data_IF_257590371215
#
_entry.id   IF_257590371215
#
_cell.length_a   1.000
_cell.length_b   1.000
_cell.length_c   1.000
_cell.angle_alpha   90.00
_cell.angle_beta   90.00
_cell.angle_gamma   90.00
#
_symmetry.space_group_name_H-M   'P 1'
#
loop_
_entity.id
_entity.type
_entity.pdbx_description
1 polymer ?
#
# COMPACT_ATOMS: atom_id res chain seq x y z
N UNK A 1 22.85 -33.90 -1.42
CA UNK A 1 23.08 -33.17 -2.81
C UNK A 1 22.01 -32.29 -2.88
N UNK A 2 22.31 -30.98 -2.87
CA UNK A 2 21.60 -29.83 -3.25
C UNK A 2 20.50 -29.73 -4.24
N UNK A 3 19.35 -30.34 -4.24
CA UNK A 3 18.51 -30.26 -5.55
C UNK A 3 18.86 -29.04 -6.01
N UNK A 4 19.92 -28.80 -7.33
CA UNK A 4 19.33 -27.06 -7.71
C UNK A 4 17.80 -27.43 -8.76
N UNK A 5 16.85 -26.16 -8.74
CA UNK A 5 16.04 -26.83 -9.19
C UNK A 5 15.55 -26.75 -10.71
N UNK A 6 15.52 -26.99 -11.37
CA UNK A 6 15.08 -26.79 -13.13
C UNK A 6 14.95 -25.43 -13.11
N UNK A 7 15.30 -24.67 -14.08
CA UNK A 7 15.20 -23.45 -14.41
C UNK A 7 14.82 -23.19 -16.17
N UNK A 8 14.23 -22.64 -16.51
CA UNK A 8 13.44 -22.19 -17.99
C UNK A 8 13.62 -20.79 -18.40
N UNK A 9 13.71 -20.16 -19.30
CA UNK A 9 13.60 -18.97 -19.38
C UNK A 9 12.39 -17.91 -18.93
N UNK A 10 11.46 -18.46 -18.74
CA UNK A 10 9.94 -17.69 -18.23
C UNK A 10 9.31 -16.89 -19.30
N UNK A 11 8.79 -16.07 -18.42
CA UNK A 11 8.23 -15.14 -19.16
C UNK A 11 8.13 -13.76 -18.45
N UNK A 12 8.34 -12.54 -19.61
CA UNK A 12 8.44 -11.36 -19.18
C UNK A 12 7.30 -10.55 -18.33
N UNK A 13 6.12 -11.63 -18.63
CA UNK A 13 4.99 -10.80 -18.06
C UNK A 13 3.92 -12.11 -17.57
N UNK A 14 2.95 -12.13 -16.62
CA UNK A 14 2.70 -10.73 -15.73
C UNK A 14 3.95 -10.55 -14.75
N UNK A 15 4.33 -9.40 -14.57
CA UNK A 15 5.20 -8.61 -13.43
C UNK A 15 4.99 -9.14 -11.76
N UNK A 16 5.98 -9.95 -11.19
CA UNK A 16 5.46 -10.50 -9.97
C UNK A 16 6.14 -12.09 -10.23
N UNK A 17 5.30 -12.90 -9.12
CA UNK A 17 5.37 -14.33 -9.10
C UNK A 17 4.30 -14.68 -9.76
N UNK A 18 4.18 -15.51 -10.48
CA UNK A 18 2.96 -16.22 -11.39
C UNK A 18 2.90 -17.55 -11.77
N UNK A 19 2.17 -18.59 -11.71
CA UNK A 19 2.23 -20.05 -12.18
C UNK A 19 2.32 -20.38 -13.21
N UNK A 20 2.30 -20.72 -14.27
CA UNK A 20 2.46 -21.14 -15.46
C UNK A 20 1.53 -22.40 -15.50
N UNK A 21 1.03 -22.41 -17.10
CA UNK A 21 0.05 -23.34 -16.93
C UNK A 21 0.83 -25.04 -17.20
N UNK A 22 2.20 -24.98 -17.42
CA UNK A 22 2.96 -26.44 -16.51
C UNK A 22 3.23 -26.43 -15.91
N UNK A 23 2.87 -26.27 -14.52
CA UNK A 23 3.33 -26.52 -13.20
C UNK A 23 4.59 -25.35 -12.87
N UNK A 24 4.88 -24.96 -13.42
CA UNK A 24 6.56 -24.06 -12.90
C UNK A 24 6.19 -22.66 -12.65
N UNK A 25 6.65 -22.08 -11.19
CA UNK A 25 6.75 -20.75 -11.03
C UNK A 25 7.55 -19.76 -11.83
N UNK A 26 6.87 -18.68 -12.13
CA UNK A 26 7.53 -17.74 -13.48
C UNK A 26 7.34 -16.58 -12.30
N UNK A 27 8.68 -16.00 -12.22
CA UNK A 27 9.16 -14.59 -11.43
C UNK A 27 9.90 -13.70 -13.11
N UNK A 28 9.25 -12.97 -12.54
CA UNK A 28 9.61 -11.27 -12.95
C UNK A 28 9.58 -9.74 -12.70
N UNK A 29 10.89 -9.56 -13.05
CA UNK A 29 10.81 -8.36 -12.07
C UNK A 29 11.66 -7.21 -13.15
N UNK A 30 10.79 -5.80 -13.31
CA UNK A 30 11.31 -4.87 -14.11
C UNK A 30 13.02 -4.11 -13.19
N UNK A 31 14.32 -4.19 -14.01
CA UNK A 31 14.99 -3.26 -13.83
C UNK A 31 15.85 -2.68 -15.07
N UNK A 32 15.97 -1.44 -15.36
CA UNK A 32 16.39 -0.91 -16.72
C UNK A 32 18.02 -0.96 -16.12
N UNK A 33 18.43 -0.60 -15.05
CA UNK A 33 19.94 -0.53 -15.07
C UNK A 33 20.39 -1.21 -14.20
N UNK A 34 20.30 -2.49 -13.87
CA UNK A 34 20.76 -3.92 -13.52
C UNK A 34 21.86 -4.41 -14.06
N UNK A 35 22.86 -4.67 -13.89
CA UNK A 35 23.85 -5.62 -14.42
C UNK A 35 23.85 -7.02 -13.83
N UNK A 36 23.50 -7.10 -13.17
CA UNK A 36 22.62 -8.91 -12.47
C UNK A 36 21.78 -9.03 -11.65
N UNK A 37 21.23 -10.01 -11.88
CA UNK A 37 19.69 -10.57 -10.66
C UNK A 37 20.10 -11.39 -10.21
N UNK A 38 19.76 -11.69 -9.27
CA UNK A 38 20.06 -13.22 -8.47
C UNK A 38 18.73 -13.58 -7.99
N UNK A 39 18.24 -14.19 -8.19
CA UNK A 39 16.77 -15.31 -7.37
C UNK A 39 17.39 -15.78 -6.07
N UNK A 40 16.39 -15.06 -4.94
CA UNK A 40 16.86 -15.90 -3.50
C UNK A 40 15.51 -16.51 -3.21
N UNK A 41 15.57 -18.07 -2.59
CA UNK A 41 14.50 -18.86 -2.47
C UNK A 41 14.90 -19.27 -1.00
N UNK A 42 13.80 -19.28 -0.34
CA UNK A 42 14.07 -19.75 1.20
C UNK A 42 12.77 -20.47 1.08
N UNK A 43 13.20 -21.94 1.78
CA UNK A 43 11.92 -22.61 2.61
C UNK A 43 11.56 -21.85 3.65
N UNK A 44 10.30 -21.71 3.92
CA UNK A 44 9.40 -21.00 5.54
C UNK A 44 9.67 -21.66 6.44
N UNK A 45 10.29 -21.84 7.18
CA UNK A 45 10.93 -22.39 8.63
C UNK A 45 10.30 -21.91 9.27
N UNK A 46 9.11 -22.37 10.36
CA UNK A 46 8.30 -22.13 11.07
C UNK A 46 9.72 -21.49 12.50
N UNK A 47 8.96 -20.27 13.33
CA UNK A 47 9.73 -19.72 14.38
C UNK A 47 11.06 -20.70 15.34
N UNK A 48 10.84 -21.89 15.18
CA UNK A 48 11.49 -22.52 16.14
C UNK A 48 12.56 -23.73 15.08
N UNK A 49 12.58 -23.73 13.90
CA UNK A 49 13.63 -24.87 13.16
C UNK A 49 14.28 -23.58 12.00
N UNK A 50 15.45 -24.68 12.40
CA UNK A 50 16.76 -24.41 11.85
C UNK A 50 16.81 -23.72 10.43
N UNK A 51 17.02 -22.44 9.79
CA UNK A 51 17.53 -22.23 8.52
C UNK A 51 17.94 -23.00 7.71
N UNK A 52 17.05 -23.81 6.65
CA UNK A 52 17.31 -24.36 5.66
C UNK A 52 17.84 -24.07 4.59
N UNK A 53 18.50 -24.53 3.82
CA UNK A 53 19.34 -24.13 2.54
C UNK A 53 18.51 -22.72 1.91
N UNK A 54 19.36 -21.67 2.06
CA UNK A 54 19.23 -20.29 0.64
C UNK A 54 19.39 -21.25 -0.70
N UNK A 55 18.70 -20.99 -1.33
CA UNK A 55 18.90 -21.47 -2.72
C UNK A 55 19.04 -19.85 -3.79
N UNK A 56 19.96 -19.77 -4.11
CA UNK A 56 20.53 -18.31 -4.79
C UNK A 56 20.71 -18.71 -6.27
N UNK A 57 19.53 -18.38 -7.36
CA UNK A 57 19.73 -18.47 -8.72
C UNK A 57 20.21 -17.41 -9.68
N UNK A 58 21.49 -16.88 -9.96
CA UNK A 58 21.75 -15.64 -10.75
C UNK A 58 21.16 -16.18 -12.54
N UNK A 59 20.36 -15.11 -12.93
CA UNK A 59 20.13 -15.22 -14.23
C UNK A 59 20.90 -14.54 -14.95
N UNK A 60 20.82 -15.37 -16.40
CA UNK A 60 21.35 -14.88 -17.13
C UNK A 60 20.94 -13.60 -18.16
N UNK A 61 21.72 -12.57 -17.98
CA UNK A 61 21.50 -11.49 -18.90
C UNK A 61 20.81 -11.41 -20.44
N UNK A 62 21.61 -12.73 -20.99
CA UNK A 62 21.37 -13.03 -22.26
C UNK A 62 20.25 -13.97 -22.64
N UNK A 63 19.38 -14.71 -21.79
CA UNK A 63 18.45 -15.85 -21.80
C UNK A 63 17.30 -15.07 -21.13
N UNK A 64 17.36 -14.67 -20.00
CA UNK A 64 16.50 -14.27 -18.83
C UNK A 64 16.57 -12.93 -18.63
N UNK A 65 16.30 -12.41 -19.94
CA UNK A 65 16.20 -10.57 -19.75
C UNK A 65 15.23 -10.43 -21.39
N UNK A 66 14.16 -10.03 -21.41
CA UNK A 66 13.59 -9.42 -22.27
C UNK A 66 12.95 -7.86 -22.18
N UNK A 67 13.83 -6.90 -23.08
CA UNK A 67 13.69 -5.64 -22.87
C UNK A 67 14.43 -4.95 -21.90
N UNK A 68 13.92 -4.68 -20.62
CA UNK A 68 14.22 -4.08 -19.14
C UNK A 68 13.34 -5.02 -17.95
N UNK A 69 12.99 -6.37 -18.29
CA UNK A 69 12.61 -7.11 -17.42
C UNK A 69 13.12 -8.68 -17.10
N UNK A 70 13.68 -8.89 -16.56
CA UNK A 70 14.46 -10.14 -15.98
C UNK A 70 13.48 -10.77 -15.61
N UNK A 71 13.46 -12.19 -15.91
CA UNK A 71 12.43 -13.54 -15.48
C UNK A 71 12.76 -14.98 -15.79
N UNK A 72 12.58 -15.28 -14.91
CA UNK A 72 13.17 -16.83 -14.55
C UNK A 72 11.81 -18.12 -14.29
N UNK A 73 11.63 -19.06 -14.62
CA UNK A 73 10.44 -19.85 -14.32
C UNK A 73 11.65 -20.87 -13.78
N UNK A 74 10.87 -21.22 -12.19
CA UNK A 74 11.43 -22.20 -11.58
C UNK A 74 10.63 -23.38 -11.01
N UNK A 75 11.12 -24.80 -11.95
CA UNK A 75 9.93 -25.98 -11.71
C UNK A 75 10.27 -26.60 -10.42
N UNK A 76 9.54 -27.49 -10.06
CA UNK A 76 9.64 -28.25 -8.91
C UNK A 76 9.37 -27.39 -7.60
N UNK A 77 9.00 -26.04 -7.85
CA UNK A 77 9.10 -25.23 -6.29
C UNK A 77 7.61 -25.43 -5.71
N UNK A 78 7.70 -25.80 -4.49
CA UNK A 78 6.07 -26.18 -3.88
C UNK A 78 5.23 -24.64 -3.95
N UNK A 79 3.93 -25.18 -3.97
CA UNK A 79 2.96 -24.12 -4.36
C UNK A 79 2.45 -23.02 -3.00
N UNK A 80 3.27 -23.00 -1.96
CA UNK A 80 2.95 -22.47 -0.54
C UNK A 80 4.26 -22.51 0.19
N UNK A 81 4.26 -21.57 0.91
CA UNK A 81 6.00 -21.90 1.71
C UNK A 81 7.04 -21.88 1.34
N UNK A 82 7.21 -21.19 -0.19
CA UNK A 82 8.43 -20.59 -0.13
C UNK A 82 8.45 -19.11 0.14
N UNK A 83 9.63 -18.39 0.37
CA UNK A 83 9.72 -17.02 0.90
C UNK A 83 11.13 -17.22 -0.67
N UNK A 84 11.06 -15.51 -1.28
CA UNK A 84 11.72 -15.05 -2.12
C UNK A 84 12.07 -13.73 -1.77
N UNK A 85 13.22 -13.55 -2.42
CA UNK A 85 13.82 -12.21 -2.83
C UNK A 85 14.43 -12.09 -4.09
N UNK A 86 15.29 -10.30 -4.18
CA UNK A 86 15.91 -10.58 -5.31
C UNK A 86 17.39 -9.74 -4.74
N UNK A 87 18.53 -10.54 -4.92
CA UNK A 87 20.01 -9.63 -5.10
C UNK A 87 20.13 -8.99 -6.19
N UNK A 88 20.01 -7.34 -6.22
CA UNK A 88 20.32 -6.93 -7.34
C UNK A 88 21.53 -6.06 -7.58
N UNK A 89 22.35 -6.20 -8.45
CA UNK A 89 23.83 -5.49 -8.81
C UNK A 89 23.66 -4.67 -10.48
N UNK A 90 24.46 -3.49 -9.64
CA UNK A 90 24.29 -2.42 -11.23
C UNK A 90 25.70 -1.48 -10.40
N UNK A 91 25.38 -0.32 -11.55
CA UNK A 91 26.54 0.61 -11.46
C UNK A 91 25.96 1.58 -10.16
N UNK A 92 27.21 1.90 -9.37
CA UNK A 92 26.87 2.92 -7.70
C UNK A 92 27.44 4.04 -7.96
N UNK A 93 27.21 4.64 -9.28
CA UNK A 93 27.27 6.28 -9.34
C UNK A 93 26.11 7.17 -8.94
N UNK A 94 26.47 7.51 -7.62
CA UNK A 94 25.32 8.53 -6.75
C UNK A 94 25.27 9.43 -7.72
N UNK A 95 26.34 9.94 -8.22
CA UNK A 95 25.90 11.52 -8.77
C UNK A 95 24.78 11.35 -9.99
N UNK A 96 24.98 9.97 -10.60
CA UNK A 96 24.01 9.87 -11.70
C UNK A 96 22.66 9.04 -11.11
N UNK A 97 22.08 9.28 -9.98
CA UNK A 97 21.38 8.50 -9.39
C UNK A 97 20.95 7.34 -8.93
N UNK A 98 22.26 6.39 -9.04
CA UNK A 98 22.13 4.71 -8.80
C UNK A 98 22.57 4.63 -7.48
N UNK A 99 21.79 3.41 -7.18
CA UNK A 99 21.76 2.93 -5.76
C UNK A 99 22.06 1.69 -5.27
N UNK A 100 22.64 0.88 -6.37
CA UNK A 100 22.66 -0.56 -6.44
C UNK A 100 23.09 -1.00 -5.21
N UNK A 101 22.79 -2.10 -4.80
CA UNK A 101 24.17 -3.14 -3.18
C UNK A 101 23.44 -4.28 -3.77
N UNK A 102 24.16 -5.42 -4.37
CA UNK A 102 24.15 -6.72 -4.23
C UNK A 102 24.07 -7.09 -3.31
N UNK A 103 24.86 -6.38 -2.30
CA UNK A 103 24.48 -7.41 -0.69
C UNK A 103 23.27 -7.73 0.15
N UNK A 104 22.72 -6.66 -0.39
CA UNK A 104 21.40 -6.32 0.32
C UNK A 104 19.77 -7.87 -0.35
N UNK A 105 19.00 -8.23 0.43
CA UNK A 105 17.67 -8.66 -0.45
C UNK A 105 16.71 -7.88 -0.72
N UNK A 106 16.37 -7.74 -1.62
CA UNK A 106 15.48 -6.78 -2.39
C UNK A 106 14.05 -7.61 -2.34
N UNK A 107 12.94 -7.02 -1.71
CA UNK A 107 11.46 -7.33 -2.01
C UNK A 107 11.02 -7.42 -3.15
N UNK A 108 10.17 -8.20 -3.98
CA UNK A 108 9.38 -7.89 -5.38
C UNK A 108 8.43 -6.33 -5.27
N UNK A 109 8.38 -5.71 -5.96
CA UNK A 109 7.10 -4.68 -5.91
C UNK A 109 6.14 -5.03 -6.50
N UNK A 110 5.70 -6.26 -6.94
CA UNK A 110 4.71 -6.91 -7.08
C UNK A 110 4.08 -7.95 -6.55
N UNK A 111 5.06 -8.11 -5.37
CA UNK A 111 4.52 -9.60 -4.31
C UNK A 111 3.03 -8.93 -3.48
N UNK A 112 2.39 -10.04 -3.76
CA UNK A 112 0.72 -10.19 -3.37
C UNK A 112 0.76 -10.11 -2.40
N UNK A 113 2.09 -10.80 -0.96
CA UNK A 113 2.08 -11.21 0.38
C UNK A 113 3.49 -11.24 0.68
N UNK A 114 3.62 -10.56 1.59
CA UNK A 114 5.31 -10.29 2.67
C UNK A 114 5.35 -11.37 3.58
N UNK A 115 6.12 -12.16 4.06
CA UNK A 115 6.02 -12.47 5.08
C UNK A 115 7.29 -11.66 5.90
N UNK A 116 7.03 -10.76 7.05
CA UNK A 116 7.96 -10.12 8.36
C UNK A 116 7.60 -10.79 9.22
N UNK A 117 7.41 -9.49 10.03
CA UNK A 117 6.89 -10.00 11.78
C UNK A 117 5.61 -10.07 11.97
N UNK A 118 5.44 -11.19 12.45
CA UNK A 118 4.06 -11.69 12.55
C UNK A 118 3.65 -10.77 14.01
N UNK A 119 3.47 -9.99 14.51
CA UNK A 119 2.99 -9.70 15.85
C UNK A 119 3.61 -8.17 15.41
N UNK A 120 2.03 -7.38 15.59
CA UNK A 120 2.76 -5.75 15.94
C UNK A 120 3.02 -5.34 16.96
N UNK A 121 4.57 -4.51 17.02
CA UNK A 121 5.10 -4.03 17.90
C UNK A 121 5.93 -4.71 18.93
N UNK A 122 6.52 -6.34 18.40
CA UNK A 122 7.31 -7.31 19.32
C UNK A 122 8.90 -6.49 18.54
N UNK A 123 9.82 -6.07 20.19
CA UNK A 123 11.04 -5.63 19.91
C UNK A 123 11.56 -6.73 20.04
N UNK A 124 11.38 -7.83 20.28
CA UNK A 124 12.49 -9.23 19.95
C UNK A 124 12.94 -9.23 18.60
N UNK A 125 12.43 -8.97 17.81
CA UNK A 125 12.95 -8.81 16.27
C UNK A 125 13.07 -7.45 15.58
N UNK A 126 14.07 -6.69 15.95
CA UNK A 126 14.17 -4.98 15.67
C UNK A 126 14.44 -4.79 14.28
N UNK A 127 15.30 -5.98 13.69
CA UNK A 127 15.62 -5.95 12.19
C UNK A 127 15.58 -7.17 11.07
N UNK A 128 14.00 -7.39 10.90
CA UNK A 128 13.12 -8.42 10.47
C UNK A 128 13.42 -7.81 8.81
N UNK A 129 14.25 -9.00 8.33
CA UNK A 129 14.14 -8.88 6.56
C UNK A 129 12.94 -9.53 6.44
N UNK A 130 12.25 -8.65 5.39
CA UNK A 130 11.18 -8.75 4.58
C UNK A 130 11.19 -9.82 3.32
N UNK A 131 10.26 -10.59 3.12
CA UNK A 131 10.74 -11.37 2.24
C UNK A 131 9.41 -11.75 1.51
N UNK A 132 9.28 -11.75 -0.24
CA UNK A 132 7.92 -12.10 -0.85
C UNK A 132 7.56 -13.04 -0.45
N UNK A 133 5.90 -14.09 -0.42
CA UNK A 133 5.70 -15.01 -0.31
C UNK A 133 4.73 -15.32 -1.30
N UNK A 134 4.22 -16.32 -1.53
CA UNK A 134 2.94 -16.51 -2.42
C UNK A 134 2.18 -17.86 -2.14
N UNK A 135 0.85 -17.96 -2.27
CA UNK A 135 0.10 -19.20 -2.10
C UNK A 135 -0.52 -19.25 -3.09
N UNK A 136 -0.37 -20.63 -4.15
CA UNK A 136 -1.03 -21.23 -5.60
C UNK A 136 -1.55 -22.41 -4.86
N UNK A 137 -1.81 -22.75 -3.39
CA UNK A 137 -2.41 -24.24 -2.93
C UNK A 137 -3.75 -23.87 -2.71
N UNK A 138 -3.96 -22.89 -2.09
CA UNK A 138 -4.99 -22.09 -1.71
C UNK A 138 -6.31 -22.31 -2.67
N UNK A 139 -7.26 -22.86 -2.11
CA UNK A 139 -8.30 -22.24 -2.80
C UNK A 139 -9.20 -20.99 -3.09
N UNK A 140 -9.28 -20.12 -4.67
CA UNK A 140 -9.24 -19.10 -4.53
C UNK A 140 -10.76 -18.61 -3.41
N UNK A 141 -10.63 -17.41 -2.99
CA UNK A 141 -11.56 -16.86 -2.17
C UNK A 141 -12.69 -17.27 -2.77
N UNK A 142 -13.85 -17.87 -1.78
CA UNK A 142 -15.27 -17.79 -2.65
C UNK A 142 -16.61 -16.77 -1.89
N UNK A 143 -16.03 -16.10 -2.64
CA UNK A 143 -17.16 -14.74 -2.51
C UNK A 143 -18.38 -15.10 -2.59
N UNK A 144 -19.20 -15.75 -3.01
CA UNK A 144 -20.19 -16.62 -3.15
C UNK A 144 -21.13 -16.30 -4.38
N UNK A 145 -22.39 -16.87 -4.91
CA UNK A 145 -23.18 -16.78 -6.27
C UNK A 145 -24.08 -15.44 -6.35
N UNK A 146 -24.22 -14.78 -5.06
CA UNK A 146 -25.18 -13.94 -4.79
C UNK A 146 -24.42 -13.04 -4.32
N UNK A 147 -23.12 -12.53 -4.61
CA UNK A 147 -22.32 -11.24 -3.81
C UNK A 147 -22.64 -10.06 -4.87
N UNK A 148 -22.97 -8.94 -4.18
CA UNK A 148 -23.30 -8.03 -4.75
C UNK A 148 -22.79 -6.84 -4.14
N UNK A 149 -21.64 -5.85 -5.15
CA UNK A 149 -21.58 -4.63 -4.50
C UNK A 149 -22.45 -3.81 -4.17
N UNK A 150 -22.47 -3.15 -3.23
CA UNK A 150 -23.36 -1.85 -2.75
C UNK A 150 -23.96 -0.72 -3.77
N UNK A 151 -22.59 -0.35 -4.39
CA UNK A 151 -22.48 0.59 -5.21
C UNK A 151 -23.52 1.78 -4.67
N UNK A 152 -23.70 2.32 -3.90
CA UNK A 152 -24.06 3.32 -3.30
C UNK A 152 -23.75 4.72 -4.10
N UNK A 153 -24.50 6.01 -4.59
CA UNK A 153 -24.04 7.03 -4.89
C UNK A 153 -23.72 7.93 -4.31
N UNK A 154 -22.53 8.50 -4.22
CA UNK A 154 -21.62 9.27 -3.70
C UNK A 154 -22.58 10.24 -2.78
N UNK A 155 -23.32 11.04 -3.50
CA UNK A 155 -24.16 12.07 -3.07
C UNK A 155 -24.93 11.31 -1.21
N UNK A 156 -25.18 10.44 -1.47
CA UNK A 156 -25.85 9.92 -0.36
C UNK A 156 -24.69 8.71 0.82
N UNK A 157 -23.42 9.15 0.49
CA UNK A 157 -22.36 8.80 1.42
C UNK A 157 -22.31 9.45 2.98
N UNK A 158 -21.94 8.56 3.87
CA UNK A 158 -21.31 8.96 5.64
C UNK A 158 -20.25 8.17 5.62
N UNK A 159 -18.70 8.94 4.92
CA UNK A 159 -17.79 8.17 5.45
C UNK A 159 -17.05 8.24 6.98
N UNK A 160 -17.00 6.69 7.68
CA UNK A 160 -15.84 6.59 8.71
C UNK A 160 -14.92 6.52 8.73
N UNK A 161 -13.88 6.90 8.75
CA UNK A 161 -12.09 7.42 9.13
C UNK A 161 -12.21 6.24 10.01
N UNK A 162 -11.30 5.19 10.10
CA UNK A 162 -10.59 4.24 11.03
C UNK A 162 -9.66 3.27 10.90
N UNK A 163 -8.61 3.35 11.63
CA UNK A 163 -7.51 2.33 11.73
C UNK A 163 -8.23 1.12 12.35
N UNK A 164 -7.87 0.22 11.38
CA UNK A 164 -8.10 -1.14 11.36
C UNK A 164 -7.63 -1.75 13.04
N UNK A 165 -6.39 -1.13 13.19
CA UNK A 165 -5.94 -1.43 14.92
C UNK A 165 -6.76 -1.24 15.81
N UNK A 166 -6.71 -0.05 15.72
CA UNK A 166 -6.86 1.06 17.25
C UNK A 166 -8.68 1.01 17.42
N UNK A 167 -9.30 0.52 16.28
CA UNK A 167 -10.71 0.23 16.24
C UNK A 167 -11.00 -0.54 17.51
N UNK A 168 -10.57 -1.93 17.78
CA UNK A 168 -10.60 -3.12 18.59
C UNK A 168 -9.48 -3.44 19.40
N UNK A 169 -8.03 -2.28 19.34
CA UNK A 169 -7.43 -3.25 20.21
C UNK A 169 -7.10 -2.08 21.99
N UNK A 170 -8.28 -1.92 21.95
CA UNK A 170 -8.83 -1.44 23.64
C UNK A 170 -9.19 -2.71 24.16
N UNK A 171 -9.17 -2.94 26.27
CA UNK A 171 -9.79 -3.70 26.38
C UNK A 171 -11.01 -3.22 26.52
N UNK A 172 -11.67 -2.17 26.11
CA UNK A 172 -13.34 -2.26 26.71
C UNK A 172 -14.09 -2.81 25.17
N UNK A 173 -13.18 -3.14 24.35
CA UNK A 173 -13.68 -3.66 23.32
C UNK A 173 -14.94 -4.92 23.32
N UNK A 174 -14.02 -5.69 24.70
CA UNK A 174 -14.85 -6.83 25.14
C UNK A 174 -14.88 -8.39 23.63
N UNK A 175 -13.46 -7.75 23.58
CA UNK A 175 -13.31 -9.16 22.56
C UNK A 175 -11.76 -10.11 23.34
N UNK A 176 -11.55 -11.35 22.21
CA UNK A 176 -10.87 -12.25 22.65
C UNK A 176 -9.42 -10.85 22.22
N UNK A 177 -8.45 -11.35 23.35
CA UNK A 177 -7.01 -10.90 23.04
C UNK A 177 -6.33 -11.40 21.87
N UNK A 178 -6.44 -12.39 21.39
CA UNK A 178 -6.02 -12.85 19.75
C UNK A 178 -6.14 -11.93 18.53
N UNK A 179 -7.57 -11.60 18.92
CA UNK A 179 -8.10 -10.56 17.71
C UNK A 179 -8.18 -9.75 17.44
N UNK A 180 -7.96 -9.14 19.01
CA UNK A 180 -7.81 -7.59 19.08
C UNK A 180 -6.78 -6.96 18.02
N UNK A 181 -7.57 -5.87 17.34
CA UNK A 181 -7.15 -4.79 17.10
C UNK A 181 -6.50 -5.68 14.79
N UNK A 182 -6.98 -6.93 14.85
CA UNK A 182 -6.92 -7.48 13.75
C UNK A 182 -8.33 -7.42 12.61
N UNK A 183 -8.03 -7.65 11.45
CA UNK A 183 -9.47 -7.87 10.33
C UNK A 183 -10.55 -8.28 11.20
N UNK A 184 -10.19 -9.69 11.85
CA UNK A 184 -11.53 -10.77 12.29
C UNK A 184 -11.91 -10.00 13.41
N UNK A 185 -11.72 -8.81 14.28
CA UNK A 185 -11.53 -8.19 15.18
C UNK A 185 -12.83 -7.28 14.70
N UNK A 186 -12.68 -6.35 13.93
CA UNK A 186 -13.54 -5.53 13.05
C UNK A 186 -15.21 -5.85 12.50
N UNK A 187 -14.79 -7.88 11.80
CA UNK A 187 -15.84 -8.44 11.87
C UNK A 187 -16.60 -8.85 12.65
N UNK A 188 -15.93 -9.18 13.81
CA UNK A 188 -16.79 -9.33 15.54
C UNK A 188 -17.28 -7.89 15.74
N UNK A 189 -16.87 -7.18 15.57
CA UNK A 189 -17.59 -5.64 16.01
C UNK A 189 -18.26 -4.88 14.94
N UNK A 190 -18.21 -5.41 14.04
CA UNK A 190 -18.94 -4.31 12.84
C UNK A 190 -20.28 -5.84 12.44
N UNK A 191 -20.47 -7.05 12.94
CA UNK A 191 -21.16 -7.50 11.92
C UNK A 191 -21.63 -9.02 12.88
N UNK A 192 -21.16 -8.88 14.34
CA UNK A 192 -22.14 -9.96 15.41
C UNK A 192 -23.51 -10.31 15.31
N UNK A 193 -23.80 -11.20 13.45
CA UNK A 193 -24.35 -11.91 13.82
C UNK A 193 -23.81 -13.47 13.61
N UNK A 194 -24.68 -14.95 14.29
CA UNK A 194 -24.00 -16.14 14.12
C UNK A 194 -22.99 -16.48 15.15
N UNK A 195 -22.94 -16.67 16.14
CA UNK A 195 -23.96 -18.34 16.89
C UNK A 195 -24.48 -17.69 18.42
N UNK A 196 -25.60 -18.40 18.54
CA UNK A 196 -26.40 -18.96 19.81
C UNK A 196 -27.45 -18.62 19.75
N UNK A 197 -27.50 -20.52 19.16
CA UNK A 197 -28.74 -20.91 19.41
C UNK A 197 -29.19 -22.12 20.73
N UNK A 198 -28.01 -21.58 21.60
CA UNK A 198 -28.15 -21.74 23.22
C UNK A 198 -27.68 -20.94 24.48
N UNK A 199 -27.56 -19.46 24.18
CA UNK A 199 -27.52 -19.24 25.66
C UNK A 199 -27.71 -17.40 25.33
N UNK A 200 -29.28 -17.13 25.40
CA UNK A 200 -29.24 -15.64 25.85
C UNK A 200 -28.36 -14.72 26.01
N UNK A 201 -28.58 -13.75 25.77
CA UNK A 201 -28.38 -11.98 25.83
C UNK A 201 -27.06 -11.58 25.62
N UNK A 202 -26.96 -10.69 24.21
CA UNK A 202 -26.24 -9.79 23.72
C UNK A 202 -26.67 -9.71 22.30
N UNK A 203 -27.50 -9.34 21.69
CA UNK A 203 -28.06 -8.48 20.57
C UNK A 203 -26.94 -7.59 20.85
N UNK A 204 -25.69 -7.45 20.08
CA UNK A 204 -25.02 -6.20 20.22
C UNK A 204 -25.40 -5.40 18.53
N UNK A 205 -26.36 -4.54 18.35
CA UNK A 205 -26.72 -4.02 17.29
C UNK A 205 -25.27 -3.51 16.55
N UNK A 206 -24.84 -3.56 15.39
CA UNK A 206 -23.28 -3.09 14.41
C UNK A 206 -23.37 -1.50 14.69
N UNK A 207 -22.41 -1.52 15.75
CA UNK A 207 -22.11 -0.01 16.35
C UNK A 207 -21.92 0.88 15.30
N UNK A 208 -21.84 0.65 13.45
CA UNK A 208 -21.79 0.97 12.53
C UNK A 208 -23.06 1.31 11.73
N UNK A 209 -23.64 0.45 11.83
CA UNK A 209 -25.73 0.47 11.34
C UNK A 209 -25.91 1.45 12.66
N UNK A 210 -25.92 1.60 13.93
CA UNK A 210 -26.84 2.56 14.59
C UNK A 210 -26.06 3.64 14.09
N UNK A 211 -25.01 3.93 13.92
CA UNK A 211 -24.34 5.24 14.07
C UNK A 211 -25.14 5.75 12.31
N UNK A 212 -25.49 4.48 11.44
CA UNK A 212 -26.42 4.89 10.38
C UNK A 212 -25.19 5.53 9.35
N UNK A 213 -23.94 4.72 9.28
CA UNK A 213 -22.53 5.08 8.53
C UNK A 213 -23.04 3.96 7.39
N UNK A 214 -23.09 4.60 6.10
CA UNK A 214 -22.72 3.37 5.01
C UNK A 214 -21.44 3.52 3.93
N UNK A 215 -20.57 3.88 4.50
CA UNK A 215 -18.58 4.25 4.24
C UNK A 215 -17.78 3.55 5.36
N UNK A 216 -16.87 2.86 4.79
CA UNK A 216 -15.77 2.75 6.04
C UNK A 216 -14.72 3.46 5.08
N UNK A 217 -13.77 4.42 5.40
CA UNK A 217 -12.18 4.53 4.91
C UNK A 217 -11.17 4.15 6.12
N UNK A 218 -10.78 3.15 5.46
CA UNK A 218 -9.81 2.46 6.36
C UNK A 218 -8.64 3.15 6.46
N UNK A 219 -7.52 3.58 7.48
CA UNK A 219 -6.19 3.63 7.42
C UNK A 219 -5.23 2.68 6.53
N UNK A 220 -4.15 3.49 6.17
CA UNK A 220 -2.99 2.32 5.39
C UNK A 220 -3.14 0.94 5.67
N UNK A 221 -3.44 0.09 4.80
CA UNK A 221 -3.66 -1.34 5.48
C UNK A 221 -2.11 -2.20 4.21
N UNK A 222 -1.89 -1.09 3.84
CA UNK A 222 -0.70 -1.75 3.19
C UNK A 222 0.57 -2.25 3.83
N UNK A 223 1.25 -3.14 3.42
CA UNK A 223 2.61 -3.23 4.52
C UNK A 223 3.42 -2.64 4.55
N UNK A 224 3.32 -2.33 6.12
CA UNK A 224 4.32 -0.99 5.76
C UNK A 224 5.44 -1.51 7.64
N UNK A 225 6.36 -0.45 7.84
CA UNK A 225 6.89 -1.19 8.85
C UNK A 225 7.07 -0.43 10.14
N UNK A 226 6.28 -1.17 11.44
CA UNK A 226 5.60 -0.08 12.52
C UNK A 226 6.90 0.38 13.18
N UNK A 227 7.88 -0.17 13.36
CA UNK A 227 9.38 -0.25 13.96
C UNK A 227 9.94 1.04 13.22
N UNK A 228 9.89 1.12 11.94
CA UNK A 228 10.81 2.06 11.57
C UNK A 228 11.20 2.90 12.07
N UNK A 229 11.07 3.84 12.95
CA UNK A 229 11.77 4.87 14.17
C UNK A 229 11.93 4.26 14.78
N UNK A 230 12.17 2.80 15.44
CA UNK A 230 12.77 2.29 16.41
C UNK A 230 14.50 1.47 15.92
N UNK A 231 14.16 1.90 14.63
CA UNK A 231 15.43 0.87 13.78
C UNK A 231 17.05 1.65 14.27
N UNK A 232 17.13 2.97 15.01
CA UNK A 232 17.96 3.75 15.66
C UNK A 232 17.86 4.91 16.69
N UNK A 233 18.88 4.97 17.16
CA UNK A 233 19.04 5.60 18.76
C UNK A 233 18.06 7.14 18.20
N UNK A 234 16.98 7.55 17.84
CA UNK A 234 16.54 8.61 18.18
C UNK A 234 16.03 9.19 19.18
N UNK A 235 15.58 10.18 19.38
CA UNK A 235 14.48 11.09 20.45
C UNK A 235 13.10 9.87 20.25
N UNK A 236 13.14 9.93 19.52
CA UNK A 236 11.63 8.92 19.04
C UNK A 236 11.67 7.48 19.38
N UNK A 237 12.53 6.96 19.73
CA UNK A 237 12.90 5.20 19.94
C UNK A 237 12.10 4.57 20.55
N UNK A 238 11.16 5.41 21.45
CA UNK A 238 9.92 4.72 22.53
C UNK A 238 8.54 5.11 21.35
N UNK A 239 8.55 5.47 20.24
CA UNK A 239 6.98 5.40 19.43
C UNK A 239 7.09 4.26 18.49
N UNK A 240 5.61 4.38 17.89
CA UNK A 240 5.37 3.26 17.06
C UNK A 240 4.81 3.72 15.80
N UNK A 241 5.09 3.21 14.79
CA UNK A 241 4.38 3.96 13.36
C UNK A 241 2.76 3.47 13.41
N UNK A 242 2.08 4.28 14.34
CA UNK A 242 0.63 2.66 14.21
C UNK A 242 -0.25 3.63 13.30
N UNK A 243 -0.20 4.55 12.43
CA UNK A 243 -1.27 4.88 11.07
C UNK A 243 -0.77 4.20 9.82
N UNK A 244 0.61 4.08 9.65
CA UNK A 244 0.92 3.30 8.27
C UNK A 244 1.40 3.92 7.03
N UNK A 245 1.47 5.00 7.40
CA UNK A 245 1.76 5.87 6.19
C UNK A 245 3.49 6.07 6.11
N UNK A 246 3.86 4.91 5.46
CA UNK A 246 5.21 4.48 5.13
C UNK A 246 5.07 3.14 4.33
N UNK A 247 4.26 2.88 3.31
CA UNK A 247 4.60 1.89 2.61
C UNK A 247 5.93 1.09 2.50
N UNK A 248 6.10 -0.03 2.73
CA UNK A 248 6.72 -1.15 2.07
C UNK A 248 6.39 -1.45 0.61
N UNK A 249 5.02 -2.37 0.30
CA UNK A 249 4.55 -2.78 -0.78
C UNK A 249 3.19 -2.28 -0.85
N UNK A 250 3.18 -2.23 -1.85
CA UNK A 250 1.32 -1.80 -2.76
C UNK A 250 0.34 -2.58 -2.88
N UNK A 251 1.01 -3.96 -3.00
CA UNK A 251 0.40 -5.17 -2.98
C UNK A 251 0.04 -6.13 -1.86
N UNK A 252 0.53 -5.86 -1.25
CA UNK A 252 0.72 -6.67 0.24
C UNK A 252 -0.57 -6.16 1.26
N UNK A 253 -1.62 -6.56 1.68
CA UNK A 253 -2.19 -6.33 2.61
C UNK A 253 -0.82 -6.70 4.07
N UNK A 254 -1.21 -5.84 4.81
CA UNK A 254 -0.34 -5.84 6.27
C UNK A 254 -0.76 -6.79 7.26
N UNK A 255 0.51 -7.53 7.05
CA UNK A 255 0.38 -8.95 7.77
C UNK A 255 0.32 -9.01 9.35
N UNK A 256 0.68 -8.42 9.68
CA UNK A 256 0.47 -7.89 11.59
C UNK A 256 -0.89 -7.51 11.93
N UNK A 257 -1.81 -7.70 11.08
CA UNK A 257 -3.47 -6.99 10.88
C UNK A 257 -3.98 -8.06 10.99
N UNK A 258 -3.70 -9.97 10.36
CA UNK A 258 -4.07 -11.38 10.86
C UNK A 258 -4.08 -10.67 12.13
N UNK A 259 -5.29 -12.14 12.70
CA UNK A 259 -5.80 -12.43 13.88
C UNK A 259 -4.48 -13.31 14.19
N UNK A 260 -4.11 -13.75 15.72
CA UNK A 260 -2.92 -14.32 16.04
C UNK A 260 -1.74 -14.23 15.35
N UNK A 261 -1.15 -13.33 14.44
CA UNK A 261 -0.36 -13.76 13.98
C UNK A 261 -0.06 -14.97 12.53
N UNK A 262 -1.40 -14.91 12.16
CA UNK A 262 -1.52 -16.07 11.05
C UNK A 262 -0.91 -15.84 9.74
N UNK A 263 0.24 -14.81 9.95
CA UNK A 263 0.75 -14.09 8.74
C UNK A 263 0.11 -14.08 7.61
N UNK A 264 0.76 -13.71 5.86
CA UNK A 264 0.51 -12.94 5.54
C UNK A 264 -0.65 -13.58 4.48
N UNK A 265 -0.64 -15.06 4.53
CA UNK A 265 -1.90 -15.79 3.66
C UNK A 265 -3.29 -15.44 4.41
N UNK A 266 -3.09 -15.29 6.06
CA UNK A 266 -4.18 -15.22 6.80
C UNK A 266 -4.46 -13.82 6.36
N UNK A 267 -3.95 -12.92 6.41
CA UNK A 267 -4.00 -11.34 6.48
C UNK A 267 -4.68 -11.29 5.30
N UNK A 268 -4.51 -11.60 4.09
CA UNK A 268 -5.75 -11.61 2.40
C UNK A 268 -6.56 -12.47 2.56
N UNK A 269 -6.58 -13.66 3.20
CA UNK A 269 -7.99 -13.84 3.11
C UNK A 269 -9.00 -13.67 4.58
N UNK A 270 -8.59 -13.07 5.66
CA UNK A 270 -9.48 -12.06 7.04
C UNK A 270 -9.89 -10.82 5.73
N UNK A 271 -9.13 -10.31 5.15
CA UNK A 271 -9.22 -9.00 4.69
C UNK A 271 -10.39 -9.57 3.58
N UNK A 272 -10.33 -10.16 2.79
CA UNK A 272 -11.23 -10.82 2.00
C UNK A 272 -13.28 -11.05 3.04
N UNK A 273 -12.64 -11.59 3.87
CA UNK A 273 -14.10 -11.69 4.79
C UNK A 273 -14.47 -10.33 5.16
N UNK A 274 -13.61 -9.40 5.71
CA UNK A 274 -13.85 -8.33 6.55
C UNK A 274 -14.40 -7.46 5.15
N UNK A 275 -14.41 -7.45 3.67
CA UNK A 275 -15.21 -6.98 2.63
C UNK A 275 -15.87 -7.69 2.72
N UNK A 276 -16.52 -8.97 2.55
CA UNK A 276 -17.10 -9.70 1.98
C UNK A 276 -18.61 -8.92 3.03
N UNK A 277 -18.12 -9.33 4.55
CA UNK A 277 -19.41 -9.11 5.77
C UNK A 277 -19.48 -7.24 6.14
N UNK A 278 -18.76 -6.56 4.96
CA UNK A 278 -18.89 -5.51 4.88
C UNK A 278 -20.20 -5.38 4.21
N UNK A 279 -19.79 -5.76 2.82
CA UNK A 279 -20.96 -5.63 1.92
C UNK A 279 -22.23 -6.02 2.07
N UNK A 280 -22.52 -7.34 2.50
CA UNK A 280 -23.98 -7.95 3.08
C UNK A 280 -24.27 -7.52 4.10
N UNK A 281 -23.58 -6.64 5.19
CA UNK A 281 -24.40 -5.40 5.66
C UNK A 281 -25.08 -4.28 5.10
N UNK A 282 -24.48 -4.07 3.86
CA UNK A 282 -25.13 -2.81 2.71
C UNK A 282 -23.60 -1.62 3.37
N UNK A 283 -22.33 -1.71 3.95
CA UNK A 283 -21.87 -0.90 3.75
C UNK A 283 -20.30 -1.10 3.23
N UNK A 284 -20.01 -0.26 2.09
CA UNK A 284 -19.16 0.18 1.25
C UNK A 284 -17.65 -0.22 2.27
N UNK A 285 -16.83 -0.75 1.42
CA UNK A 285 -15.10 -0.54 2.00
C UNK A 285 -14.93 0.66 0.89
N UNK A 286 -15.36 1.52 1.27
CA UNK A 286 -15.29 2.87 0.16
C UNK A 286 -13.61 3.10 -0.28
N UNK A 287 -12.85 3.61 0.74
CA UNK A 287 -11.53 4.14 0.77
C UNK A 287 -10.62 3.25 1.51
N UNK A 288 -9.57 2.91 0.88
CA UNK A 288 -8.08 2.56 1.12
C UNK A 288 -7.41 3.76 1.19
N UNK A 289 -6.91 4.13 2.35
CA UNK A 289 -6.12 5.32 2.19
C UNK A 289 -4.89 4.61 1.62
N UNK A 290 -4.46 4.79 0.12
CA UNK A 290 -3.37 5.09 -0.64
C UNK A 290 -2.25 5.98 -0.45
N UNK A 291 -0.87 5.62 -0.28
CA UNK A 291 0.30 6.20 -0.05
C UNK A 291 1.08 5.92 -1.45
N UNK A 292 0.84 6.69 -1.99
CA UNK A 292 1.67 6.32 -3.79
C UNK A 292 2.95 7.56 -3.73
N UNK A 293 3.10 8.44 -2.71
CA UNK A 293 3.48 9.86 -3.12
C UNK A 293 4.94 9.70 -2.37
N UNK A 294 5.20 8.74 -1.91
CA UNK A 294 6.82 8.63 -0.95
C UNK A 294 6.23 6.80 -0.29
N UNK A 295 7.83 6.17 -0.41
CA UNK A 295 7.98 4.80 0.40
C UNK A 295 8.60 4.73 1.73
N UNK A 296 8.96 3.84 2.58
CA UNK A 296 9.46 3.42 3.74
C UNK A 296 11.10 3.57 3.62
N UNK A 297 11.97 3.88 2.04
CA UNK A 297 13.20 3.87 2.28
C UNK A 297 14.02 5.20 2.89
N UNK A 298 13.08 5.70 3.22
CA UNK A 298 13.52 7.27 3.61
C UNK A 298 15.01 8.00 2.46
N UNK A 299 15.79 8.47 3.25
CA UNK A 299 16.87 9.40 2.49
C UNK A 299 18.32 8.81 2.12
N UNK A 300 18.82 9.30 1.39
CA UNK A 300 20.67 8.87 1.09
C UNK A 300 21.01 8.65 2.43
N UNK A 301 21.03 9.59 3.65
CA UNK A 301 22.20 9.93 4.36
C UNK A 301 21.71 8.72 5.07
N UNK A 302 20.47 7.91 5.39
CA UNK A 302 20.17 7.13 6.23
C UNK A 302 19.68 6.08 5.44
N UNK A 303 19.80 5.01 4.50
CA UNK A 303 19.15 4.23 3.33
C UNK A 303 18.50 3.03 4.21
N UNK A 304 17.55 3.04 3.82
CA UNK A 304 16.19 1.82 4.34
C UNK A 304 16.33 0.87 2.94
N UNK A 305 16.62 -0.01 2.56
CA UNK A 305 16.83 -0.29 1.11
C UNK A 305 15.91 -1.93 1.26
N UNK A 306 14.89 -1.83 1.11
CA UNK A 306 13.52 -2.75 1.45
C UNK A 306 13.35 -3.36 -0.34
N UNK A 307 13.02 -2.35 -1.09
CA UNK A 307 12.54 -2.70 -2.87
C UNK A 307 13.26 -1.75 -3.38
N UNK A 308 12.68 -0.61 -4.06
CA UNK A 308 12.54 0.06 -5.11
C UNK A 308 13.87 1.07 -5.14
N UNK A 309 14.80 1.38 -4.15
CA UNK A 309 16.29 2.12 -4.46
C UNK A 309 17.32 0.86 -4.94
N UNK A 310 16.84 -0.30 -4.41
CA UNK A 310 17.59 -1.51 -4.84
C UNK A 310 17.63 -2.16 -6.10
N UNK A 311 16.00 -1.88 -6.63
CA UNK A 311 15.83 -2.57 -8.03
C UNK A 311 16.16 -1.62 -9.38
N UNK A 312 16.11 -0.28 -8.92
CA UNK A 312 16.42 0.87 -9.75
C UNK A 312 15.55 1.98 -9.67
N UNK A 313 16.79 2.52 -8.73
CA UNK A 313 16.48 4.36 -7.69
C UNK A 313 16.41 5.48 -8.52
N UNK A 314 16.59 5.29 -9.87
CA UNK A 314 16.29 6.17 -10.92
C UNK A 314 15.09 6.11 -11.58
N UNK A 315 14.30 4.87 -11.85
CA UNK A 315 13.21 4.67 -12.64
C UNK A 315 12.25 5.21 -11.33
N UNK A 316 12.34 4.88 -10.12
CA UNK A 316 11.19 4.75 -8.73
C UNK A 316 11.30 5.98 -8.20
N UNK A 317 12.83 6.74 -8.08
CA UNK A 317 12.14 7.73 -7.81
C UNK A 317 12.58 9.51 -7.83
N UNK A 318 12.44 10.01 -7.98
CA UNK A 318 12.19 11.49 -8.17
C UNK A 318 13.65 11.94 -7.78
N UNK A 319 14.75 12.17 -8.33
CA UNK A 319 15.95 12.42 -8.50
C UNK A 319 16.59 13.85 -9.30
N UNK A 320 16.95 14.27 -8.26
CA UNK A 320 17.48 16.29 -8.95
C UNK A 320 19.26 15.21 -9.82
N UNK A 321 19.13 15.38 -11.31
CA UNK A 321 20.52 14.78 -11.53
C UNK A 321 21.39 16.29 -11.82
N UNK A 322 20.83 17.39 -11.74
CA UNK A 322 21.75 18.58 -11.82
C UNK A 322 22.08 19.05 -10.72
N UNK A 323 21.64 18.51 -9.28
CA UNK A 323 21.69 18.84 -8.24
C UNK A 323 22.56 17.31 -7.44
N UNK A 324 23.23 16.90 -8.37
CA UNK A 324 24.41 15.83 -7.65
C UNK A 324 23.61 14.46 -7.24
N UNK A 325 22.41 14.38 -8.22
CA UNK A 325 21.68 12.82 -7.88
C UNK A 325 20.61 12.83 -6.38
N UNK A 326 20.60 14.44 -6.12
CA UNK A 326 19.72 13.78 -4.76
C UNK A 326 17.98 13.59 -4.75
N UNK A 327 17.50 13.08 -3.93
CA UNK A 327 16.18 12.58 -4.16
C UNK A 327 15.83 14.39 -3.83
N UNK A 328 14.06 14.19 -4.39
CA UNK A 328 13.80 15.21 -4.21
C UNK A 328 12.44 15.07 -3.60
N UNK A 329 12.46 16.04 -2.27
CA UNK A 329 10.98 15.62 -1.50
C UNK A 329 9.90 16.49 -1.55
N UNK A 330 8.56 16.31 -1.90
CA UNK A 330 7.80 16.58 -2.16
C UNK A 330 6.76 16.55 -1.01
N UNK A 331 6.55 14.97 -0.36
CA UNK A 331 6.27 14.41 0.59
C UNK A 331 6.51 15.26 1.98
N UNK A 332 7.58 15.46 2.19
CA UNK A 332 7.78 16.04 3.27
C UNK A 332 8.26 14.79 4.63
N UNK A 333 8.02 13.23 4.03
CA UNK A 333 8.52 12.26 4.62
C UNK A 333 9.95 11.94 4.84
N UNK A 334 10.42 12.21 5.67
CA UNK A 334 12.00 11.81 5.98
C UNK A 334 12.68 11.86 7.18
N UNK A 335 13.71 11.81 7.30
CA UNK A 335 14.44 11.67 8.61
C UNK A 335 14.92 12.64 9.57
N UNK A 336 15.45 13.45 8.74
CA UNK A 336 16.17 14.53 9.39
C UNK A 336 15.32 16.00 10.05
N UNK A 337 15.24 16.04 11.60
CA UNK A 337 14.53 17.35 11.57
C UNK A 337 15.94 17.81 12.51
N UNK A 338 16.74 17.49 12.50
CA UNK A 338 17.89 18.66 13.18
C UNK A 338 18.58 19.16 12.46
N UNK A 339 18.08 19.72 11.10
CA UNK A 339 18.13 20.98 10.01
C UNK A 339 17.07 20.27 9.48
N UNK A 340 16.63 22.02 9.02
CA UNK A 340 15.03 22.18 8.17
C UNK A 340 15.94 21.75 6.90
N UNK A 341 16.20 20.87 7.00
CA UNK A 341 16.21 20.16 5.85
C UNK A 341 15.61 19.04 5.24
N UNK A 342 14.55 18.98 4.11
CA UNK A 342 13.39 18.29 4.15
C UNK A 342 13.78 17.40 2.96
N UNK A 343 14.72 16.32 3.62
CA UNK A 343 15.44 15.02 3.49
C UNK A 343 14.53 13.60 3.59
N UNK A 344 14.41 13.20 2.45
CA UNK A 344 13.17 12.31 2.42
C UNK A 344 13.21 11.55 0.61
N UNK A 345 11.82 10.83 0.42
CA UNK A 345 11.61 10.72 -1.06
C UNK A 345 10.48 10.56 -1.30
N UNK A 346 10.15 11.05 -2.90
CA UNK A 346 9.46 11.32 -3.79
C UNK A 346 9.05 10.04 -4.60
N UNK A 347 8.02 9.49 -5.16
CA UNK A 347 7.65 8.34 -5.93
C UNK A 347 7.71 9.09 -7.10
N UNK A 348 8.36 8.56 -8.56
CA UNK A 348 8.51 9.08 -9.83
C UNK A 348 7.21 9.01 -10.47
N UNK A 349 5.97 9.31 -9.87
CA UNK A 349 4.38 8.62 -10.51
C UNK A 349 3.95 8.71 -11.88
N UNK A 350 4.81 9.64 -12.40
CA UNK A 350 4.93 10.50 -13.89
C UNK A 350 5.60 9.40 -14.81
N UNK A 351 6.77 8.54 -14.42
CA UNK A 351 7.39 7.54 -15.46
C UNK A 351 6.73 6.35 -15.38
N UNK A 352 6.61 5.57 -16.85
CA UNK A 352 5.53 4.91 -17.42
C UNK A 352 5.77 3.98 -16.79
N UNK A 353 6.79 3.28 -16.42
CA UNK A 353 7.20 2.26 -15.47
C UNK A 353 6.19 2.30 -14.15
N UNK A 354 5.80 3.29 -13.33
CA UNK A 354 5.50 3.62 -11.97
C UNK A 354 4.05 4.08 -12.50
N UNK A 355 3.79 4.27 -13.57
CA UNK A 355 2.47 4.68 -13.87
C UNK A 355 1.94 3.38 -13.89
N UNK A 356 2.30 2.04 -14.92
CA UNK A 356 2.14 0.71 -14.48
C UNK A 356 1.89 0.26 -13.63
N UNK A 357 3.06 0.17 -12.72
CA UNK A 357 2.77 0.22 -11.54
C UNK A 357 1.81 0.05 -10.60
N UNK A 358 1.42 1.62 -10.42
CA UNK A 358 0.08 2.21 -9.54
C UNK A 358 -0.86 1.58 -9.72
N UNK A 359 -1.37 1.62 -11.26
CA UNK A 359 -2.15 1.05 -11.74
C UNK A 359 -2.94 -0.61 -11.70
N UNK A 360 -1.83 -1.34 -11.50
CA UNK A 360 -1.60 -2.69 -11.62
C UNK A 360 -1.77 -2.69 -9.91
N UNK A 361 -1.17 -2.36 -9.28
CA UNK A 361 -1.43 -1.99 -7.69
C UNK A 361 -3.49 -1.69 -7.88
N UNK A 362 -3.86 -0.28 -7.96
CA UNK A 362 -5.10 -0.32 -7.92
C UNK A 362 -6.07 -1.28 -8.94
N UNK A 363 -5.80 -1.62 -9.41
CA UNK A 363 -6.45 -3.02 -10.25
C UNK A 363 -6.94 -4.27 -9.58
N UNK A 364 -5.52 -4.56 -9.17
CA UNK A 364 -5.40 -5.57 -7.94
C UNK A 364 -6.48 -5.96 -6.59
N UNK A 365 -5.80 -4.51 -6.00
CA UNK A 365 -6.90 -4.07 -5.13
C UNK A 365 -8.56 -4.23 -5.37
N UNK A 366 -9.30 -3.81 -6.45
CA UNK A 366 -10.60 -3.55 -6.97
C UNK A 366 -11.03 -4.99 -7.52
N UNK A 367 -9.78 -5.97 -8.12
CA UNK A 367 -10.42 -7.29 -8.78
C UNK A 367 -10.27 -8.60 -7.37
N UNK A 368 -9.18 -8.70 -6.82
CA UNK A 368 -9.07 -9.85 -5.71
C UNK A 368 -9.30 -8.80 -4.67
N UNK A 369 -9.54 -7.94 -4.10
CA UNK A 369 -10.04 -7.82 -3.09
C UNK A 369 -11.31 -6.62 -3.12
N UNK A 370 -12.16 -6.84 -3.77
CA UNK A 370 -13.65 -6.29 -4.52
C UNK A 370 -13.49 -4.78 -3.56
N UNK A 371 -12.41 -3.76 -3.32
CA UNK A 371 -12.71 -2.30 -2.93
C UNK A 371 -13.15 -1.17 -3.89
N UNK A 372 -14.23 -0.43 -3.27
CA UNK A 372 -15.31 0.05 -3.84
C UNK A 372 -14.57 1.55 -3.84
N UNK A 373 -13.25 1.81 -3.85
CA UNK A 373 -12.31 2.64 -4.22
C UNK A 373 -11.72 3.35 -3.09
N UNK A 374 -10.63 4.58 -3.68
CA UNK A 374 -9.58 4.93 -3.36
C UNK A 374 -9.55 6.47 -2.51
N UNK A 375 -8.41 6.85 -1.39
CA UNK A 375 -7.79 7.57 -1.00
C UNK A 375 -6.83 8.21 -1.05
N UNK A 376 -6.43 9.14 -2.25
CA UNK A 376 -5.19 9.34 -2.06
C UNK A 376 -4.44 10.47 -1.62
N UNK A 377 -3.60 9.63 -0.34
CA UNK A 377 -2.68 10.76 0.35
C UNK A 377 -1.78 11.39 -0.63
N UNK A 378 -1.93 13.01 0.14
CA UNK A 378 -0.70 14.09 -0.95
C UNK A 378 -1.34 13.73 -2.35
N UNK A 379 -2.34 13.59 -3.12
CA UNK A 379 -2.41 14.15 -4.32
C UNK A 379 -1.94 14.92 -5.04
N UNK A 380 -1.09 15.66 -4.63
CA UNK A 380 -0.45 17.21 -5.40
C UNK A 380 0.59 16.45 -5.68
N UNK A 381 1.37 15.32 -4.98
CA UNK A 381 2.49 15.09 -5.43
C UNK A 381 2.29 14.17 -6.68
N UNK A 382 1.39 13.52 -7.01
CA UNK A 382 1.14 12.44 -8.25
C UNK A 382 1.27 13.61 -9.21
N UNK A 383 1.22 15.21 -9.23
CA UNK A 383 1.20 15.79 -10.21
C UNK A 383 1.51 16.25 -10.45
N UNK A 384 3.13 16.05 -10.04
CA UNK A 384 4.96 16.42 -10.25
C UNK A 384 4.62 15.76 -11.30
N UNK A 385 5.36 16.34 -11.99
CA UNK A 385 6.63 15.59 -13.60
C UNK A 385 7.70 15.08 -13.11
N UNK A 386 8.68 15.13 -13.81
CA UNK A 386 9.85 13.84 -13.22
C UNK A 386 10.85 15.14 -12.90
N UNK A 387 10.83 16.52 -13.12
CA UNK A 387 11.36 17.39 -13.16
C UNK A 387 11.00 18.10 -12.08
N UNK A 388 9.93 17.17 -10.80
CA UNK A 388 9.06 18.24 -10.08
C UNK A 388 8.33 19.25 -10.21
N UNK A 389 7.76 19.93 -11.65
CA UNK A 389 6.93 20.58 -11.44
C UNK A 389 5.26 20.28 -12.15
N UNK A 390 4.65 21.10 -11.22
CA UNK A 390 3.94 20.42 -11.41
C UNK A 390 2.53 20.90 -12.89
N UNK A 391 2.32 19.58 -13.04
CA UNK A 391 1.27 19.48 -14.57
C UNK A 391 0.40 19.51 -14.47
N UNK A 392 -0.20 20.33 -15.62
CA UNK A 392 -1.92 20.65 -15.83
C UNK A 392 -2.39 19.48 -15.81
N UNK A 393 -1.60 18.30 -16.78
CA UNK A 393 -2.36 17.13 -16.90
C UNK A 393 -1.16 15.97 -16.66
N UNK A 394 -1.48 15.29 -15.85
CA UNK A 394 -0.31 14.19 -14.98
C UNK A 394 -1.37 12.95 -15.73
N UNK A 395 0.05 12.13 -16.34
CA UNK A 395 -0.44 11.17 -17.30
C UNK A 395 -1.27 10.06 -16.30
N UNK A 396 -0.58 10.11 -15.09
CA UNK A 396 -1.09 8.93 -13.97
C UNK A 396 -2.75 8.94 -13.61
N UNK A 397 -2.56 10.05 -13.29
CA UNK A 397 -4.31 10.69 -13.02
C UNK A 397 -4.87 10.46 -14.09
N UNK A 398 -4.72 10.94 -15.32
CA UNK A 398 -5.35 10.57 -16.73
C UNK A 398 -5.61 9.60 -16.72
N UNK A 399 -4.61 8.34 -16.51
CA UNK A 399 -4.71 6.92 -16.83
C UNK A 399 -5.43 6.29 -15.37
N UNK A 400 -5.55 6.53 -14.41
CA UNK A 400 -6.24 6.34 -13.42
C UNK A 400 -8.04 6.39 -13.81
N UNK A 401 -8.22 7.63 -14.39
CA UNK A 401 -9.27 8.16 -14.68
C UNK A 401 -10.53 8.06 -15.89
N UNK A 402 -9.16 7.35 -16.42
CA UNK A 402 -9.56 6.47 -17.71
C UNK A 402 -9.87 5.13 -18.02
N UNK A 403 -9.31 4.57 -16.87
CA UNK A 403 -9.27 2.97 -16.60
C UNK A 403 -10.54 2.30 -16.33
N UNK A 404 -10.64 1.09 -17.01
CA UNK A 404 -12.13 0.54 -17.63
C UNK A 404 -12.59 -0.57 -16.28
N UNK A 405 -11.34 -0.62 -15.44
CA UNK A 405 -11.62 -1.66 -13.71
C UNK A 405 -11.91 -0.32 -13.06
N UNK A 406 -11.14 0.40 -12.84
CA UNK A 406 -11.51 1.89 -11.99
C UNK A 406 -12.46 3.05 -12.22
N UNK A 407 -13.25 2.84 -13.21
CA UNK A 407 -14.17 3.43 -14.02
C UNK A 407 -15.68 3.17 -13.15
N UNK A 408 -15.36 2.46 -12.40
CA UNK A 408 -16.64 2.38 -11.62
C UNK A 408 -16.56 2.65 -9.87
N UNK A 409 -14.61 2.78 -9.43
CA UNK A 409 -14.57 3.16 -8.37
C UNK A 409 -14.35 4.68 -7.76
N UNK A 410 -14.91 4.79 -6.84
CA UNK A 410 -14.80 6.30 -6.19
C UNK A 410 -13.79 6.48 -5.73
N UNK A 411 -13.28 7.79 -6.08
CA UNK A 411 -11.83 8.26 -6.08
C UNK A 411 -11.68 9.31 -5.20
N UNK A 412 -11.06 9.73 -4.51
CA UNK A 412 -10.83 10.53 -3.28
C UNK A 412 -8.79 11.13 -3.26
N UNK A 413 -9.24 12.43 -3.62
CA UNK A 413 -7.36 13.17 -4.07
C UNK A 413 -7.77 13.82 -2.15
N UNK A 414 -6.56 13.60 -1.71
CA UNK A 414 -5.70 15.00 -0.74
C UNK A 414 -5.11 15.88 -1.86
N UNK A 415 -5.54 17.23 -2.34
CA UNK A 415 -5.11 17.98 -3.27
C UNK A 415 -4.21 18.62 -2.43
N UNK A 416 -3.23 18.89 -1.54
CA UNK A 416 -2.34 19.55 -1.47
C UNK A 416 -0.69 18.73 -0.98
N UNK A 417 0.46 19.29 -1.21
CA UNK A 417 1.85 18.48 -0.49
C UNK A 417 2.63 18.91 0.06
N UNK A 418 3.42 18.81 0.89
CA UNK A 418 4.33 19.27 1.68
C UNK A 418 5.64 20.21 0.63
N UNK A 419 5.50 20.19 -0.19
CA UNK A 419 6.34 20.93 -1.15
C UNK A 419 5.62 22.03 -1.15
N UNK A 420 4.60 22.96 -0.92
CA UNK A 420 3.45 24.10 -0.78
C UNK A 420 2.88 24.30 -2.05
N UNK A 421 2.24 22.99 -2.63
CA UNK A 421 1.73 22.72 -3.43
C UNK A 421 -0.10 22.82 -3.45
N UNK A 422 -0.80 23.31 -3.43
CA UNK A 422 -1.98 23.31 -3.17
C UNK A 422 -3.37 23.65 -4.55
N UNK A 423 -4.07 22.60 -4.38
CA UNK A 423 -4.00 22.28 -5.74
C UNK A 423 -5.97 22.20 -5.43
N UNK A 424 -6.38 22.87 -3.79
CA UNK A 424 -8.13 22.16 -3.42
C UNK A 424 -9.01 23.22 -4.55
N UNK A 425 -9.98 22.67 -5.50
CA UNK A 425 -10.95 22.96 -6.48
C UNK A 425 -9.66 23.18 -7.91
N UNK A 426 -9.14 22.83 -8.22
CA UNK A 426 -7.80 22.75 -8.87
C UNK A 426 -7.56 21.59 -9.27
N UNK A 427 -7.70 20.68 -8.66
CA UNK A 427 -7.26 19.02 -8.95
C UNK A 427 -7.82 19.50 -10.61
N UNK A 428 -6.55 18.49 -11.07
CA UNK A 428 -7.00 17.98 -12.30
C UNK A 428 -8.26 16.44 -12.62
N UNK A 429 -9.71 17.11 -12.38
CA UNK A 429 -10.80 16.58 -12.39
C UNK A 429 -11.06 16.34 -13.51
N UNK A 430 -10.92 14.82 -14.52
CA UNK A 430 -11.32 14.51 -15.33
C UNK A 430 -12.95 14.35 -15.04
N UNK A 431 -13.74 15.13 -14.30
CA UNK A 431 -15.27 14.77 -13.90
C UNK A 431 -15.19 13.43 -12.92
N UNK A 432 -14.28 13.40 -12.14
CA UNK A 432 -14.09 12.01 -11.82
C UNK A 432 -13.66 11.87 -10.31
N UNK A 433 -12.64 12.67 -9.78
CA UNK A 433 -12.32 13.41 -8.58
C UNK A 433 -12.77 13.96 -7.71
N UNK A 434 -13.56 13.49 -6.59
CA UNK A 434 -13.87 13.67 -5.29
C UNK A 434 -12.50 14.50 -4.54
N UNK A 435 -12.60 15.70 -3.45
CA UNK A 435 -11.59 15.95 -3.15
C UNK A 435 -11.72 16.50 -1.75
N UNK A 436 -10.76 16.23 -0.58
CA UNK A 436 -10.79 16.70 0.89
C UNK A 436 -10.90 18.41 0.66
N UNK A 437 -11.83 18.67 1.24
CA UNK A 437 -12.08 20.39 1.52
C UNK A 437 -11.64 20.79 2.62
N UNK A 438 -10.24 20.76 2.53
CA UNK A 438 -9.42 21.69 3.91
C UNK A 438 -10.32 22.85 4.20
N UNK A 439 -10.68 23.62 3.29
CA UNK A 439 -11.40 24.92 3.17
C UNK A 439 -12.57 24.86 4.06
N UNK A 440 -13.18 23.46 3.68
CA UNK A 440 -14.60 23.12 4.83
C UNK A 440 -14.40 23.07 6.01
N UNK A 441 -13.16 22.46 6.56
CA UNK A 441 -13.01 22.17 7.82
C UNK A 441 -12.30 23.57 8.46
N UNK A 442 -11.70 24.26 7.86
CA UNK A 442 -10.83 25.11 8.59
C UNK A 442 -12.32 26.50 8.51
N UNK A 443 -13.29 27.02 7.71
CA UNK A 443 -14.25 27.82 7.75
C UNK A 443 -15.10 27.91 8.95
N UNK A 444 -15.75 26.30 9.21
CA UNK A 444 -16.77 25.81 9.57
C UNK A 444 -16.11 25.48 11.12
N UNK A 445 -14.40 25.58 11.66
CA UNK A 445 -13.97 25.44 13.19
C UNK A 445 -13.88 27.03 13.33
N UNK A 446 -13.45 27.75 12.52
CA UNK A 446 -13.67 29.75 12.53
C UNK A 446 -15.23 29.83 12.68
N UNK A 447 -15.74 29.31 12.45
CA UNK A 447 -17.19 29.82 12.83
C UNK A 447 -17.62 29.82 14.04
N UNK A 448 -17.99 28.72 14.35
CA UNK A 448 -18.21 27.43 15.38
C UNK A 448 -17.03 28.00 16.76
N UNK A 449 -16.09 28.45 16.74
CA UNK A 449 -14.87 29.16 17.65
C UNK A 449 -15.64 30.62 17.90
N UNK A 450 -16.26 31.21 17.08
CA UNK A 450 -16.34 32.64 16.89
C UNK A 450 -15.32 33.35 16.41
N UNK A 451 -15.10 33.08 15.44
CA UNK A 451 -14.43 34.48 14.12
C UNK A 451 -15.48 35.10 13.72
N UNK A 452 -14.98 36.30 13.78
CA UNK A 452 -16.05 37.23 13.39
C UNK A 452 -15.67 37.68 11.49
N UNK A 453 -16.77 38.32 11.12
CA UNK A 453 -17.06 37.57 9.58
C UNK A 453 -17.32 36.90 8.87
N UNK A 454 -17.33 35.31 9.64
CA UNK A 454 -17.57 34.22 8.65
C UNK A 454 -18.93 33.48 8.56
N UNK A 455 -19.58 35.05 8.39
CA UNK A 455 -21.48 34.04 8.16
C UNK A 455 -21.10 33.49 6.96
N UNK A 456 -20.82 34.60 5.93
CA UNK A 456 -20.30 34.73 4.28
C UNK A 456 -19.74 33.21 3.93
N UNK A 457 -18.72 33.03 4.58
CA UNK A 457 -18.01 31.83 4.18
C UNK A 457 -18.89 30.65 4.57
N UNK A 458 -19.51 30.70 6.01
CA UNK A 458 -19.93 29.03 5.98
C UNK A 458 -21.19 28.67 5.20
N UNK A 459 -22.19 29.53 4.57
CA UNK A 459 -23.02 29.75 3.99
C UNK A 459 -22.84 29.35 2.62
N UNK A 460 -21.39 29.75 2.12
CA UNK A 460 -20.95 29.17 0.88
C UNK A 460 -19.98 27.15 0.82
N UNK A 461 -19.83 27.10 2.38
CA UNK A 461 -19.34 25.80 2.84
C UNK A 461 -20.50 24.73 3.42
N UNK A 462 -21.66 25.57 3.18
CA UNK A 462 -23.04 24.61 3.51
C UNK A 462 -23.59 24.06 2.36
N UNK A 463 -23.20 25.21 1.18
CA UNK A 463 -24.28 24.52 0.07
C UNK A 463 -23.39 24.32 -0.52
N UNK A 464 -22.74 23.24 -0.42
CA UNK A 464 -21.25 22.39 -1.36
C UNK A 464 -20.28 23.09 -1.71
N UNK A 465 -19.63 24.32 -1.44
CA UNK A 465 -18.41 24.45 -1.51
C UNK A 465 -19.07 24.87 -3.48
N UNK A 466 -19.64 25.75 -3.77
CA UNK A 466 -19.44 26.17 -5.29
C UNK A 466 -18.88 26.92 -5.66
N UNK A 467 -18.70 27.72 -5.10
CA UNK A 467 -16.98 28.54 -5.05
C UNK A 467 -15.74 27.99 -6.09
N UNK A 468 -15.38 27.07 -5.39
CA UNK A 468 -14.12 25.61 -5.54
C UNK A 468 -14.49 25.26 -6.76
N UNK A 469 -16.01 24.21 -6.79
CA UNK A 469 -16.39 23.48 -7.56
C UNK A 469 -17.34 23.91 -8.29
N UNK A 470 -17.72 24.94 -8.28
CA UNK A 470 -18.77 25.08 -9.81
C UNK A 470 -18.43 24.80 -10.67
N UNK A 471 -18.69 23.75 -11.79
CA UNK A 471 -18.33 23.47 -13.52
C UNK A 471 -19.04 24.90 -14.07
N UNK A 472 -18.14 25.72 -14.97
CA UNK A 472 -18.63 26.49 -16.09
C UNK A 472 -19.46 25.48 -16.49
N UNK A 473 -21.03 25.59 -16.59
CA UNK A 473 -21.70 24.87 -17.68
C UNK A 473 -21.42 25.56 -19.06
#
# INVERSE_FOLDING_TARGET
>A
EKMVPKTFPGQARPLGVSKLEHGGTNFAIFSQHATSVTLILQERVLPNEIEDATIEITLDPKVNKTGDIWHICVEDLPGSNVLYGYRIDGPREWHHGHRFDGGNILIDPYARLIEGRRVFGDSKHKMSSFFGTYDFDSLPFSWGENYKLPNIPEKDLVVYEMNVRAFTADESSDMDPELRGSYLGVIEKVLFLILSSYFQLAIHIPHLLELGVNAVELLPVFEFDEMEFQRRRNPRDHMVNTWGYSTVNFFAPMSRYASNGGGPVNASYEFKQMVKALHDAGIEVIILDVVYNHTNEADDEYPYTTSFRGIDNKVYYMVDVNNHGKLLNFSGCGTDMEFFLFLGNSLNCNHPVVVELVLDSLRHWVTEYHVDGFRFDLASALCRGTDGSPLSAPPLIRAIAKDDVLSRCKIIAEPWDCGGLYLVGKFPNWDRWAEWNGKYRDDVRRFIKGDAGMKGSLATRLAGSADLYRVSK
#
